data_IF_040995778092
#
_entry.id   IF_040995778092
#
_cell.length_a   1.000
_cell.length_b   1.000
_cell.length_c   1.000
_cell.angle_alpha   90.00
_cell.angle_beta   90.00
_cell.angle_gamma   90.00
#
_symmetry.space_group_name_H-M   'P 1'
#
loop_
_entity.id
_entity.type
_entity.pdbx_description
1 polymer ?
#
# COMPACT_ATOMS: atom_id res chain seq x y z
N UNK A 1 18.01 -3.40 25.67
CA UNK A 1 18.35 -4.08 24.87
C UNK A 1 19.46 -5.41 24.99
N UNK A 2 19.55 -5.94 24.48
CA UNK A 2 20.38 -7.56 24.84
C UNK A 2 21.97 -7.58 23.66
N UNK A 3 23.00 -7.42 23.68
CA UNK A 3 24.18 -7.37 23.44
C UNK A 3 24.90 -8.71 23.99
N UNK A 4 25.00 -10.25 23.13
CA UNK A 4 25.32 -11.20 23.55
C UNK A 4 24.37 -11.46 25.50
N UNK A 5 25.79 -11.74 26.39
CA UNK A 5 25.03 -11.94 27.28
C UNK A 5 24.91 -10.41 28.42
N UNK A 6 24.53 -9.23 27.74
CA UNK A 6 25.11 -8.85 28.18
C UNK A 6 23.87 -7.49 28.31
N UNK A 7 23.36 -6.78 29.20
CA UNK A 7 22.11 -6.13 28.78
C UNK A 7 22.36 -4.70 28.67
N UNK A 8 22.14 -3.80 27.59
CA UNK A 8 22.16 -2.14 27.84
C UNK A 8 20.95 -1.43 27.74
N UNK A 9 20.85 -0.29 28.12
CA UNK A 9 19.23 0.53 28.49
C UNK A 9 19.45 1.00 26.93
N UNK A 10 18.47 1.22 26.30
CA UNK A 10 18.16 1.34 25.06
C UNK A 10 18.18 3.08 25.15
N UNK A 11 17.75 3.53 25.93
CA UNK A 11 17.98 5.14 26.42
C UNK A 11 19.51 5.55 26.39
N UNK A 12 20.44 4.77 26.56
CA UNK A 12 21.90 4.79 27.30
C UNK A 12 22.77 4.85 25.66
N UNK A 13 22.34 4.30 25.37
CA UNK A 13 22.47 3.87 23.60
C UNK A 13 22.41 5.05 22.87
N UNK A 14 21.06 5.52 22.73
CA UNK A 14 20.27 6.16 21.96
C UNK A 14 21.43 7.55 22.56
N UNK A 15 21.08 7.88 23.98
CA UNK A 15 21.86 9.37 24.50
C UNK A 15 23.21 9.31 23.80
N UNK A 16 24.36 8.13 24.06
CA UNK A 16 25.56 8.41 23.64
C UNK A 16 25.58 8.58 22.01
N UNK A 17 24.65 7.42 21.45
CA UNK A 17 24.77 7.82 19.81
C UNK A 17 24.51 9.63 19.30
N UNK A 18 23.60 10.01 20.27
CA UNK A 18 22.93 10.96 19.83
C UNK A 18 24.24 12.38 20.15
N UNK A 19 25.05 12.48 21.03
CA UNK A 19 26.52 12.97 21.52
C UNK A 19 27.52 12.82 20.64
N UNK A 20 27.49 11.17 19.94
CA UNK A 20 28.43 11.15 19.06
C UNK A 20 28.33 11.93 17.75
N UNK A 21 27.37 12.26 17.72
CA UNK A 21 26.79 13.28 16.00
C UNK A 21 27.88 14.39 15.66
N UNK A 22 28.54 15.03 17.13
CA UNK A 22 29.24 16.62 16.77
C UNK A 22 30.76 15.60 16.96
N UNK A 23 30.76 14.45 17.24
CA UNK A 23 32.37 13.92 16.81
C UNK A 23 32.52 13.03 15.59
N UNK A 24 32.21 13.60 14.04
CA UNK A 24 32.39 12.97 13.17
C UNK A 24 33.50 12.64 12.75
N UNK A 25 34.43 12.35 13.36
CA UNK A 25 35.82 11.54 13.14
C UNK A 25 35.87 10.38 13.71
N UNK A 26 35.31 10.11 15.10
CA UNK A 26 34.95 9.28 15.79
C UNK A 26 33.63 8.09 15.24
N UNK A 27 32.69 8.58 14.63
CA UNK A 27 31.92 8.15 13.49
C UNK A 27 32.48 6.97 12.25
N UNK A 28 33.34 8.25 11.81
CA UNK A 28 33.97 7.63 10.63
C UNK A 28 35.26 6.41 10.68
N UNK A 29 36.13 6.60 11.76
CA UNK A 29 36.94 5.68 12.41
C UNK A 29 36.37 4.96 12.75
N UNK A 30 35.18 4.31 13.79
CA UNK A 30 34.53 3.11 13.85
C UNK A 30 33.36 3.04 12.85
N UNK A 31 32.81 3.00 12.18
CA UNK A 31 31.39 3.05 10.87
C UNK A 31 30.49 3.36 12.23
N UNK A 32 30.24 4.38 13.05
CA UNK A 32 28.83 4.42 13.97
C UNK A 32 27.72 5.18 13.03
N UNK A 33 26.95 4.32 12.52
CA UNK A 33 25.53 4.96 11.80
C UNK A 33 24.89 5.94 12.77
N UNK A 34 25.27 6.61 13.58
CA UNK A 34 23.97 7.20 14.37
C UNK A 34 22.78 7.35 14.58
N UNK A 35 22.51 7.81 13.04
CA UNK A 35 20.96 8.33 12.29
C UNK A 35 20.34 6.81 12.82
N UNK A 36 20.37 5.31 12.04
CA UNK A 36 19.94 4.52 12.11
C UNK A 36 19.35 4.31 14.10
N UNK A 37 20.21 4.36 14.46
CA UNK A 37 20.38 3.78 16.13
C UNK A 37 18.89 4.90 16.72
N UNK A 38 19.31 6.34 16.27
CA UNK A 38 17.94 7.11 16.67
C UNK A 38 16.80 7.11 15.97
N UNK A 39 16.52 6.56 14.81
CA UNK A 39 15.82 6.36 14.14
C UNK A 39 15.25 5.27 14.49
N UNK A 40 15.78 4.22 14.81
CA UNK A 40 14.74 3.09 15.34
C UNK A 40 14.36 3.23 17.22
N UNK A 41 15.28 3.88 17.50
CA UNK A 41 14.80 4.52 18.89
C UNK A 41 13.96 5.26 19.34
N UNK A 42 13.40 5.92 18.32
CA UNK A 42 12.50 7.00 18.04
C UNK A 42 10.80 6.28 17.92
N UNK A 43 11.54 5.33 17.44
CA UNK A 43 10.55 4.37 17.13
C UNK A 43 9.62 3.44 17.99
N UNK A 44 10.60 3.29 19.04
CA UNK A 44 10.29 2.43 20.18
C UNK A 44 9.76 3.00 21.06
N UNK A 45 9.86 4.42 21.40
CA UNK A 45 9.51 5.58 22.57
C UNK A 45 7.91 5.91 21.51
N UNK A 46 7.06 6.15 23.15
CA UNK A 46 5.91 6.56 22.47
C UNK A 46 5.65 8.07 22.48
N UNK A 47 5.16 8.06 21.37
CA UNK A 47 4.79 9.88 20.61
C UNK A 47 4.01 10.38 21.01
N UNK A 48 4.30 12.03 21.30
CA UNK A 48 3.63 13.06 21.26
C UNK A 48 2.18 12.72 20.47
N UNK A 49 0.97 12.15 20.71
CA UNK A 49 -0.12 12.09 19.73
C UNK A 49 -0.48 13.25 18.79
N UNK A 50 -0.02 14.60 19.01
CA UNK A 50 -0.50 15.72 18.43
C UNK A 50 0.71 16.07 16.88
N UNK A 51 1.61 14.77 16.86
CA UNK A 51 2.52 15.34 15.51
C UNK A 51 2.21 13.94 14.64
N UNK A 52 3.14 14.67 13.33
CA UNK A 52 3.21 13.75 12.33
C UNK A 52 3.85 12.44 12.34
N UNK A 53 3.88 11.89 13.62
CA UNK A 53 4.07 10.51 13.97
C UNK A 53 2.74 9.80 14.53
N UNK A 54 1.66 10.27 13.98
CA UNK A 54 0.61 9.46 14.69
C UNK A 54 0.74 7.42 13.70
N UNK A 55 1.34 7.97 12.74
CA UNK A 55 1.43 6.21 11.99
C UNK A 55 2.32 5.50 12.97
N UNK A 56 2.88 5.94 13.96
CA UNK A 56 3.52 4.92 14.60
C UNK A 56 2.79 4.61 15.95
N UNK A 57 1.57 4.98 16.08
CA UNK A 57 0.63 4.11 16.91
C UNK A 57 -0.32 2.89 16.37
N UNK A 58 0.34 2.82 14.69
CA UNK A 58 -0.08 1.64 14.19
C UNK A 58 0.95 -0.09 14.30
N UNK A 59 1.02 -0.75 14.61
CA UNK A 59 1.67 -1.88 14.76
C UNK A 59 2.36 -2.36 13.77
N UNK A 60 1.39 -3.36 12.84
CA UNK A 60 1.09 -3.19 11.47
C UNK A 60 1.94 -2.51 10.78
N UNK A 61 2.06 -1.41 10.98
CA UNK A 61 2.44 -0.24 9.70
C UNK A 61 3.92 -0.43 9.79
N UNK A 62 4.23 0.17 11.68
CA UNK A 62 5.93 -0.19 11.73
C UNK A 62 6.58 -1.48 11.26
N UNK A 63 5.53 -2.53 11.82
CA UNK A 63 6.00 -4.22 10.77
C UNK A 63 6.72 -3.40 9.55
N UNK A 64 5.98 -3.44 8.69
CA UNK A 64 5.65 -3.21 7.38
C UNK A 64 6.41 -2.30 6.98
N UNK A 65 6.72 -1.23 7.72
CA UNK A 65 8.23 -0.28 7.64
C UNK A 65 9.79 -0.84 8.03
N UNK A 66 9.38 -2.24 8.71
CA UNK A 66 11.03 -3.16 9.32
C UNK A 66 10.63 -4.00 8.60
N UNK A 67 9.86 -4.39 7.02
CA UNK A 67 10.34 -5.73 6.20
C UNK A 67 11.85 -5.83 5.92
N UNK A 68 12.20 -4.71 5.25
CA UNK A 68 13.75 -4.36 4.54
C UNK A 68 14.51 -5.08 5.69
N UNK A 69 14.19 -5.01 7.19
CA UNK A 69 15.53 -5.66 8.08
C UNK A 69 15.99 -6.98 7.70
N UNK A 70 16.78 -7.70 7.96
CA UNK A 70 17.49 -9.29 8.00
C UNK A 70 17.46 -10.00 9.33
N UNK A 71 16.37 -10.12 10.00
CA UNK A 71 16.57 -10.96 10.65
C UNK A 71 17.25 -12.43 10.33
N UNK A 72 18.10 -12.87 11.19
CA UNK A 72 18.49 -14.30 11.62
C UNK A 72 17.63 -15.41 11.22
N UNK A 73 16.17 -15.14 12.21
CA UNK A 73 15.29 -16.19 12.08
C UNK A 73 14.03 -15.03 11.79
N UNK A 74 13.41 -15.70 10.67
CA UNK A 74 11.86 -14.85 9.64
C UNK A 74 10.65 -14.66 11.00
N UNK A 75 10.49 -15.31 12.02
CA UNK A 75 9.70 -14.93 12.57
C UNK A 75 10.09 -13.75 13.77
N UNK A 76 11.52 -13.17 13.67
CA UNK A 76 12.07 -12.04 13.71
C UNK A 76 11.54 -10.88 13.54
N UNK A 77 10.79 -10.80 12.25
CA UNK A 77 10.12 -9.75 11.50
C UNK A 77 8.73 -9.60 12.51
N UNK A 78 8.24 -10.51 13.42
CA UNK A 78 6.90 -10.43 14.13
C UNK A 78 7.76 -10.23 15.71
N UNK A 79 8.74 -10.84 16.10
CA UNK A 79 8.62 -11.25 17.83
C UNK A 79 9.90 -10.08 18.13
N UNK A 80 10.38 -9.71 17.21
CA UNK A 80 11.75 -8.54 17.94
C UNK A 80 10.90 -7.48 17.99
N UNK A 81 9.46 -7.05 17.53
CA UNK A 81 8.91 -5.87 17.56
C UNK A 81 7.84 -5.89 18.78
N UNK A 82 7.75 -7.12 19.44
CA UNK A 82 6.76 -7.16 20.57
C UNK A 82 6.74 -6.36 21.70
N UNK A 83 8.13 -5.93 21.71
CA UNK A 83 8.22 -4.60 23.04
C UNK A 83 7.94 -3.06 22.56
N UNK A 84 7.16 -3.26 21.18
CA UNK A 84 6.84 -1.70 20.57
C UNK A 84 5.50 -1.26 21.42
N UNK A 85 5.60 -0.16 21.72
CA UNK A 85 4.73 0.52 22.98
C UNK A 85 3.36 0.74 22.32
N UNK A 86 3.06 0.86 20.93
CA UNK A 86 1.58 0.50 20.44
C UNK A 86 0.88 -0.81 20.47
N UNK A 87 1.65 -1.76 21.33
CA UNK A 87 0.38 -2.98 21.85
C UNK A 87 0.19 -2.96 22.91
N UNK A 88 0.29 -1.89 23.47
CA UNK A 88 0.19 -1.38 25.39
C UNK A 88 -0.42 0.29 25.48
N UNK A 89 -0.56 0.36 24.26
CA UNK A 89 -1.40 1.76 24.19
C UNK A 89 -2.58 1.92 24.54
N UNK A 90 -3.35 3.01 25.23
CA UNK A 90 -4.53 2.38 25.75
C UNK A 90 -5.50 3.56 24.96
N UNK A 91 -5.09 4.06 23.72
CA UNK A 91 -5.65 5.01 22.42
C UNK A 91 -5.74 4.06 21.18
N UNK A 92 -5.92 3.12 21.21
CA UNK A 92 -5.54 2.24 19.64
C UNK A 92 -5.66 0.41 20.15
N UNK A 93 -5.88 0.05 21.16
CA UNK A 93 -5.79 -0.94 21.81
C UNK A 93 -6.27 -2.04 20.72
N UNK A 94 -5.47 -2.81 20.29
CA UNK A 94 -6.03 -4.06 19.64
C UNK A 94 -5.48 -5.23 20.65
N UNK A 95 -6.73 -5.62 21.71
CA UNK A 95 -6.43 -6.55 22.66
C UNK A 95 -5.96 -8.12 22.12
N UNK A 96 -6.27 -8.45 20.95
CA UNK A 96 -5.66 -9.71 20.10
C UNK A 96 -4.40 -9.75 20.53
N UNK A 97 -3.83 -8.73 19.33
CA UNK A 97 -2.13 -8.68 19.72
C UNK A 97 -1.26 -8.05 20.69
N UNK A 98 -2.12 -7.72 21.93
CA UNK A 98 -1.35 -7.07 23.11
C UNK A 98 -1.47 -8.41 24.13
N UNK A 99 -1.70 -9.26 23.51
CA UNK A 99 -1.30 -10.64 24.32
C UNK A 99 -1.23 -11.58 23.39
N UNK A 100 -0.37 -11.53 22.01
CA UNK A 100 0.78 -11.96 21.27
C UNK A 100 2.30 -12.41 21.54
N UNK A 101 2.49 -13.25 22.18
CA UNK A 101 3.76 -14.09 22.80
C UNK A 101 4.54 -14.12 21.63
N UNK A 102 6.00 -14.38 21.53
CA UNK A 102 7.46 -15.31 21.22
C UNK A 102 7.14 -16.34 21.54
N UNK A 103 6.76 -17.65 20.41
CA UNK A 103 6.98 -18.89 20.61
C UNK A 103 7.72 -19.26 19.21
N UNK A 104 9.18 -19.89 19.66
CA UNK A 104 9.72 -20.39 18.86
C UNK A 104 9.39 -22.04 18.58
N UNK A 105 8.61 -22.42 19.27
CA UNK A 105 7.91 -23.66 19.04
C UNK A 105 7.17 -24.19 17.45
N UNK A 106 6.50 -22.66 17.29
CA UNK A 106 5.51 -22.76 16.16
C UNK A 106 6.56 -22.59 14.83
N UNK A 107 5.98 -23.12 13.64
CA UNK A 107 6.39 -22.86 12.65
C UNK A 107 6.38 -21.25 11.98
N UNK A 108 7.27 -21.03 10.79
CA UNK A 108 6.88 -19.45 9.91
C UNK A 108 5.62 -18.98 9.90
N UNK A 109 4.78 -20.34 8.82
CA UNK A 109 3.62 -20.18 8.93
C UNK A 109 2.51 -19.95 9.71
N UNK A 110 2.34 -21.01 10.80
CA UNK A 110 1.90 -20.90 11.74
C UNK A 110 1.13 -19.35 12.82
N UNK A 111 3.63 -19.06 12.56
CA UNK A 111 3.52 -17.57 13.46
C UNK A 111 2.84 -16.66 13.02
N UNK A 112 2.70 -15.82 11.42
CA UNK A 112 2.02 -15.51 10.47
C UNK A 112 0.73 -15.28 10.68
N UNK A 113 0.02 -16.69 10.56
CA UNK A 113 -1.48 -17.11 10.57
C UNK A 113 -1.73 -16.43 11.95
N UNK A 114 -1.73 -16.99 12.77
CA UNK A 114 -1.97 -16.72 14.10
C UNK A 114 -1.81 -14.98 14.13
N UNK A 115 -0.95 -14.50 13.64
CA UNK A 115 -0.64 -13.25 13.46
C UNK A 115 -1.54 -12.19 13.04
N UNK A 116 -1.66 -12.47 11.76
CA UNK A 116 -2.54 -11.99 11.00
C UNK A 116 -4.06 -12.09 11.33
N UNK A 117 -4.98 -13.59 12.13
CA UNK A 117 -6.20 -13.47 12.92
C UNK A 117 -6.00 -12.98 13.82
N UNK A 118 -5.24 -12.33 14.77
CA UNK A 118 -5.09 -11.47 15.53
C UNK A 118 -5.50 -10.13 15.73
N UNK A 119 -4.18 -9.85 14.74
CA UNK A 119 -4.80 -8.59 13.73
C UNK A 119 -5.91 -8.22 13.22
N UNK A 120 -6.54 -9.03 12.47
CA UNK A 120 -8.26 -8.92 12.00
C UNK A 120 -9.07 -8.54 12.66
N UNK A 121 -8.92 -9.91 13.81
CA UNK A 121 -10.06 -9.69 14.67
C UNK A 121 -10.09 -8.54 15.97
N UNK A 122 -8.97 -8.00 16.32
CA UNK A 122 -8.97 -6.96 17.06
C UNK A 122 -8.57 -5.90 16.48
N UNK A 123 -8.74 -5.50 15.32
CA UNK A 123 -8.59 -4.45 14.34
C UNK A 123 -9.76 -3.49 14.45
N UNK A 124 -9.64 -2.07 15.14
CA UNK A 124 -10.72 -0.89 14.95
C UNK A 124 -10.18 -0.02 14.44
N UNK A 125 -11.35 1.33 14.61
CA UNK A 125 -11.37 2.10 13.82
C UNK A 125 -10.90 2.27 12.23
N UNK A 126 -10.24 3.43 11.88
CA UNK A 126 -9.67 3.81 10.78
C UNK A 126 -9.33 2.67 10.18
N UNK A 127 -7.96 2.16 10.35
CA UNK A 127 -7.28 1.05 10.31
C UNK A 127 -7.33 0.14 10.22
N UNK A 128 -8.82 -0.54 10.51
CA UNK A 128 -8.95 -2.13 10.92
C UNK A 128 -8.53 -2.81 10.53
N UNK A 129 -8.31 -3.07 8.72
CA UNK A 129 -8.04 -3.65 7.27
C UNK A 129 -6.69 -3.23 7.53
N UNK A 130 -6.11 -2.81 8.28
CA UNK A 130 -4.58 -2.63 7.67
C UNK A 130 -3.79 -3.93 7.45
N UNK A 131 -4.40 -4.64 8.09
CA UNK A 131 -3.99 -6.28 8.02
C UNK A 131 -4.06 -6.69 7.04
N UNK A 132 -4.94 -6.64 6.27
CA UNK A 132 -4.99 -6.88 5.07
C UNK A 132 -4.10 -5.51 3.56
N UNK A 133 -4.02 -4.60 4.15
CA UNK A 133 -3.54 -3.65 3.26
C UNK A 133 -1.99 -4.14 3.18
N UNK A 134 -1.30 -4.31 4.35
CA UNK A 134 -0.08 -5.11 4.26
C UNK A 134 0.70 -6.23 3.76
N UNK A 135 -0.44 -6.63 3.33
CA UNK A 135 -0.35 -7.78 1.89
C UNK A 135 0.08 -7.88 0.66
N UNK A 136 1.87 -8.29 0.68
CA UNK A 136 1.97 -8.14 -0.82
C UNK A 136 2.54 -9.32 -1.54
N UNK A 137 2.58 -10.40 -2.26
CA UNK A 137 3.09 -10.87 -2.93
C UNK A 137 4.53 -10.85 -4.09
N UNK A 138 5.21 -11.80 -3.56
CA UNK A 138 5.99 -11.99 -5.13
C UNK A 138 5.28 -12.25 -6.17
N UNK A 139 4.12 -13.26 -5.96
CA UNK A 139 3.77 -13.86 -7.28
C UNK A 139 2.35 -14.08 -6.65
N UNK A 140 1.39 -14.34 -8.05
CA UNK A 140 0.15 -15.24 -7.49
C UNK A 140 -0.53 -15.80 -8.87
N UNK A 141 -0.69 -17.12 -9.16
CA UNK A 141 -1.56 -17.79 -10.05
C UNK A 141 -2.34 -17.00 -10.73
N UNK A 142 -2.01 -16.78 -11.84
CA UNK A 142 -3.16 -16.08 -13.11
C UNK A 142 -4.40 -16.84 -13.45
N UNK A 143 -5.35 -16.07 -13.41
CA UNK A 143 -6.72 -16.48 -14.17
C UNK A 143 -6.98 -17.50 -15.43
N UNK A 144 -5.79 -17.21 -16.39
CA UNK A 144 -5.83 -17.77 -17.34
C UNK A 144 -4.78 -19.14 -17.08
N UNK A 145 -4.47 -19.52 -16.30
CA UNK A 145 -3.33 -20.86 -15.90
C UNK A 145 -4.80 -21.54 -15.30
N UNK A 146 -5.56 -21.13 -15.22
CA UNK A 146 -6.59 -22.17 -14.02
C UNK A 146 -8.05 -22.46 -15.01
N UNK A 147 -8.00 -21.47 -16.05
CA UNK A 147 -8.94 -22.27 -16.97
C UNK A 147 -8.85 -23.53 -17.99
N UNK A 148 -7.41 -23.81 -18.65
CA UNK A 148 -6.99 -24.66 -19.01
C UNK A 148 -7.18 -25.66 -17.98
N UNK A 149 -7.00 -26.56 -17.27
CA UNK A 149 -6.86 -27.58 -16.53
C UNK A 149 -8.16 -28.17 -15.85
N UNK A 150 -9.06 -28.95 -16.36
CA UNK A 150 -9.95 -29.43 -15.72
C UNK A 150 -9.96 -30.34 -14.58
N UNK A 151 -8.89 -30.58 -13.65
CA UNK A 151 -8.29 -31.21 -12.52
C UNK A 151 -9.05 -30.61 -11.43
N UNK A 152 -9.35 -31.82 -10.52
CA UNK A 152 -10.04 -31.70 -8.84
C UNK A 152 -9.26 -31.23 -8.24
N UNK A 153 -8.64 -29.79 -7.69
CA UNK A 153 -7.46 -29.63 -6.57
C UNK A 153 -6.34 -30.40 -6.69
N UNK A 154 -5.80 -28.89 -7.49
CA UNK A 154 -4.43 -28.96 -7.34
C UNK A 154 -3.65 -27.45 -6.59
N UNK A 155 -3.38 -27.82 -5.53
CA UNK A 155 -2.10 -27.17 -4.73
C UNK A 155 -2.16 -25.53 -5.51
N UNK A 156 -2.62 -24.88 -4.85
CA UNK A 156 -2.25 -23.20 -4.98
C UNK A 156 -0.48 -23.20 -4.73
N UNK A 157 0.14 -22.75 -5.90
CA UNK A 157 1.62 -22.88 -5.66
C UNK A 157 2.27 -21.57 -4.84
N UNK A 158 2.24 -22.02 -3.32
CA UNK A 158 2.27 -21.02 -2.60
C UNK A 158 3.77 -21.05 -2.14
N UNK A 159 4.51 -20.80 -2.72
CA UNK A 159 5.92 -20.38 -2.00
C UNK A 159 6.41 -19.89 -0.78
N UNK A 160 4.58 -19.50 -0.18
CA UNK A 160 4.77 -19.59 1.31
C UNK A 160 3.59 -20.22 1.71
N UNK A 161 3.44 -21.41 2.51
CA UNK A 161 1.73 -22.07 2.68
C UNK A 161 1.09 -21.10 3.42
N UNK A 162 0.66 -19.87 3.28
CA UNK A 162 0.14 -18.79 3.77
C UNK A 162 -0.98 -18.66 2.64
N UNK A 163 -2.52 -18.38 3.38
CA UNK A 163 -3.60 -17.89 2.86
C UNK A 163 -2.90 -16.37 2.26
N UNK A 164 -3.92 -16.42 0.79
CA UNK A 164 -3.36 -14.75 0.36
C UNK A 164 -3.95 -13.43 1.20
N UNK A 165 -4.56 -13.50 2.43
CA UNK A 165 -5.35 -12.40 3.07
C UNK A 165 -4.05 -12.49 4.09
N UNK A 166 -3.07 -13.16 4.41
CA UNK A 166 -1.69 -13.76 5.75
C UNK A 166 -0.82 -13.01 4.76
N UNK A 167 -0.66 -11.61 5.65
CA UNK A 167 1.02 -11.28 4.99
C UNK A 167 2.35 -11.84 5.25
N UNK A 168 2.92 -12.05 4.31
CA UNK A 168 4.26 -12.68 4.07
C UNK A 168 5.23 -11.56 4.32
N UNK A 169 5.91 -11.45 5.86
CA UNK A 169 7.13 -10.59 5.84
C UNK A 169 8.03 -10.43 6.11
N UNK A 170 8.56 -11.21 5.17
CA UNK A 170 9.84 -11.58 4.59
C UNK A 170 10.09 -10.89 3.08
N UNK A 171 8.57 -10.97 2.65
CA UNK A 171 8.48 -9.68 1.35
C UNK A 171 8.44 -8.35 1.49
N UNK A 172 9.06 -7.35 0.82
CA UNK A 172 8.40 -5.83 0.52
C UNK A 172 8.89 -5.78 -0.65
N UNK A 173 7.50 -4.96 -1.36
CA UNK A 173 6.97 -4.40 -2.35
C UNK A 173 7.22 -3.04 -2.58
N UNK A 174 7.19 -2.32 -1.45
CA UNK A 174 6.91 -1.11 -1.45
C UNK A 174 6.12 -0.34 -0.49
N UNK A 175 6.27 0.82 -0.18
CA UNK A 175 4.77 1.29 1.18
C UNK A 175 3.53 0.99 0.92
N UNK A 176 2.89 0.94 1.35
CA UNK A 176 1.37 0.63 1.73
C UNK A 176 0.39 1.94 1.46
N UNK A 177 -0.42 2.02 0.42
CA UNK A 177 -1.28 3.41 0.43
C UNK A 177 -2.01 3.26 1.33
N UNK A 178 -2.69 2.61 2.11
CA UNK A 178 -3.81 2.52 3.56
C UNK A 178 -2.79 3.33 4.72
N UNK A 179 -1.74 3.80 4.78
CA UNK A 179 -1.14 4.12 5.95
C UNK A 179 -2.17 5.12 7.09
N UNK A 180 -1.86 5.15 8.53
CA UNK A 180 -2.81 5.21 9.31
C UNK A 180 -3.31 6.78 9.08
N UNK A 181 -1.87 7.57 8.80
CA UNK A 181 -2.84 8.92 8.90
C UNK A 181 -3.00 9.91 7.69
N UNK A 182 -3.32 8.41 6.30
CA UNK A 182 -3.59 8.50 4.98
C UNK A 182 -5.36 9.58 4.95
N UNK A 183 -5.03 10.38 4.15
CA UNK A 183 -6.86 10.80 4.22
C UNK A 183 -8.05 10.09 3.88
N UNK A 184 -7.34 9.08 3.17
CA UNK A 184 -8.31 7.88 2.09
C UNK A 184 -9.73 7.62 3.21
N UNK A 185 -10.92 7.42 3.02
CA UNK A 185 -11.51 6.91 3.47
C UNK A 185 -12.51 6.22 2.35
N UNK A 186 -11.83 5.70 1.75
CA UNK A 186 -12.80 4.41 0.92
C UNK A 186 -14.07 3.71 1.35
N UNK A 187 -13.97 3.27 2.55
CA UNK A 187 -15.39 2.73 3.94
C UNK A 187 -16.22 3.69 3.94
N UNK A 188 -15.98 5.10 3.95
CA UNK A 188 -16.79 6.03 4.27
C UNK A 188 -17.17 5.83 5.47
N UNK A 189 -18.23 5.43 6.20
CA UNK A 189 -18.92 4.96 7.45
C UNK A 189 -19.22 3.36 7.64
N UNK A 190 -18.49 2.73 6.53
CA UNK A 190 -19.03 1.16 6.71
C UNK A 190 -17.76 0.54 7.98
N UNK A 191 -18.33 -0.10 9.06
CA UNK A 191 -17.24 -0.92 9.46
C UNK A 191 -16.79 -2.39 8.99
N UNK A 192 -16.06 -2.65 9.37
CA UNK A 192 -15.39 -3.96 9.25
C UNK A 192 -16.44 -5.14 10.17
N UNK A 193 -16.72 -6.12 8.58
CA UNK A 193 -17.74 -7.46 8.82
C UNK A 193 -16.80 -8.18 8.15
N UNK A 194 -16.46 -9.58 9.20
CA UNK A 194 -16.08 -10.11 8.52
C UNK A 194 -15.82 -11.55 9.77
N UNK A 195 -15.80 -12.81 9.23
CA UNK A 195 -15.39 -14.02 9.93
C UNK A 195 -14.02 -14.61 9.54
N UNK A 196 -13.42 -15.56 9.79
CA UNK A 196 -12.38 -16.34 9.96
C UNK A 196 -12.41 -18.05 10.01
N UNK A 197 -12.60 -18.61 9.12
CA UNK A 197 -12.77 -20.02 9.18
C UNK A 197 -11.83 -20.63 9.90
N UNK A 198 -11.21 -20.64 11.18
CA UNK A 198 -9.64 -21.20 12.01
C UNK A 198 -9.44 -22.63 10.99
N UNK A 199 -10.10 -23.75 10.54
CA UNK A 199 -9.69 -24.76 10.16
C UNK A 199 -9.63 -24.66 8.87
N UNK A 200 -10.22 -24.09 8.22
CA UNK A 200 -10.08 -23.62 6.80
C UNK A 200 -9.60 -22.64 6.08
N UNK A 201 -8.97 -21.99 6.91
CA UNK A 201 -8.39 -20.77 6.64
C UNK A 201 -8.74 -19.88 5.80
N UNK A 202 -10.34 -19.18 5.67
CA UNK A 202 -11.01 -18.40 5.10
C UNK A 202 -11.30 -17.81 5.78
N UNK A 203 -11.10 -16.41 5.33
CA UNK A 203 -11.76 -15.26 5.80
C UNK A 203 -12.97 -14.42 4.76
N UNK A 204 -14.02 -15.01 5.32
CA UNK A 204 -15.07 -14.18 4.76
C UNK A 204 -15.03 -12.64 5.21
N UNK A 205 -15.59 -11.63 4.67
CA UNK A 205 -15.32 -10.42 4.45
C UNK A 205 -16.36 -9.93 3.48
N UNK A 206 -17.10 -8.71 4.07
CA UNK A 206 -18.08 -7.97 3.51
C UNK A 206 -17.71 -6.73 3.04
N UNK A 207 -17.82 -6.77 1.74
CA UNK A 207 -17.82 -5.25 0.76
C UNK A 207 -18.56 -5.04 -0.39
N UNK A 208 -18.23 -4.42 -1.14
CA UNK A 208 -18.46 -4.11 -2.72
C UNK A 208 -17.93 -4.13 -3.73
N UNK A 209 -18.11 -4.52 -4.79
CA UNK A 209 -17.83 -5.21 -5.79
C UNK A 209 -17.96 -4.05 -6.88
N UNK A 210 -17.21 -3.49 -7.53
CA UNK A 210 -17.10 -2.28 -7.94
C UNK A 210 -17.49 -2.14 -9.14
N UNK A 211 -15.94 -2.50 -10.03
CA UNK A 211 -15.42 -3.15 -11.38
C UNK A 211 -14.51 -4.26 -11.40
N UNK A 212 -14.32 -4.74 -12.64
CA UNK A 212 -13.09 -5.65 -12.71
C UNK A 212 -12.53 -4.69 -13.78
N UNK A 213 -10.98 -5.25 -14.01
CA UNK A 213 -9.60 -4.75 -14.45
C UNK A 213 -9.92 -4.76 -16.23
N UNK A 214 -10.07 -4.58 -16.91
CA UNK A 214 -9.49 -4.33 -18.35
C UNK A 214 -8.37 -4.54 -18.76
N UNK A 215 -7.34 -3.17 -18.60
CA UNK A 215 -6.16 -3.46 -18.89
C UNK A 215 -5.18 -3.08 -17.94
N UNK A 216 -3.90 -3.70 -18.08
CA UNK A 216 -3.11 -3.75 -16.92
C UNK A 216 -1.80 -3.14 -17.60
N UNK A 217 -1.10 -2.27 -17.05
CA UNK A 217 0.28 -1.48 -17.44
C UNK A 217 1.42 -2.88 -17.39
N UNK A 218 2.72 -2.62 -17.88
CA UNK A 218 4.11 -3.36 -17.07
C UNK A 218 3.78 -2.49 -15.65
N UNK A 219 4.61 -3.35 -15.28
CA UNK A 219 5.27 -2.76 -13.70
C UNK A 219 6.17 -1.51 -13.95
N UNK A 220 6.01 -0.57 -13.24
CA UNK A 220 6.40 0.68 -13.17
C UNK A 220 7.57 1.12 -12.17
N UNK A 221 9.02 0.92 -13.08
CA UNK A 221 10.13 1.58 -12.31
C UNK A 221 10.26 1.92 -11.83
N UNK A 222 11.69 2.40 -10.91
CA UNK A 222 12.03 3.40 -9.50
C UNK A 222 12.47 4.28 -10.60
N UNK A 223 12.04 5.88 -10.30
CA UNK A 223 12.41 6.64 -11.21
C UNK A 223 11.74 6.65 -12.54
N UNK A 224 10.84 6.07 -12.74
CA UNK A 224 10.56 6.09 -14.03
C UNK A 224 9.86 7.23 -14.64
N UNK A 225 8.96 8.38 -13.83
CA UNK A 225 8.96 9.46 -13.84
C UNK A 225 9.86 10.73 -13.43
N UNK A 226 11.24 10.56 -13.20
CA UNK A 226 12.35 11.16 -13.69
C UNK A 226 12.95 11.87 -14.52
N UNK A 227 13.61 12.80 -14.58
CA UNK A 227 14.43 13.46 -15.75
C UNK A 227 15.79 12.47 -15.88
N UNK A 228 15.29 11.73 -17.38
CA UNK A 228 16.62 10.91 -18.05
C UNK A 228 16.92 11.41 -19.05
N UNK A 229 17.43 12.00 -19.43
CA UNK A 229 18.00 12.68 -20.75
C UNK A 229 18.59 11.75 -22.07
N UNK A 230 18.60 10.51 -21.60
CA UNK A 230 18.43 9.61 -22.95
C UNK A 230 17.42 9.09 -22.86
N UNK A 231 15.99 9.44 -23.18
CA UNK A 231 14.83 8.86 -23.68
C UNK A 231 14.55 10.40 -24.90
N UNK A 232 15.01 10.99 -25.27
CA UNK A 232 14.99 12.26 -26.42
C UNK A 232 14.67 11.01 -27.89
N UNK A 233 12.98 10.90 -27.93
CA UNK A 233 13.16 10.23 -29.49
C UNK A 233 11.77 9.14 -28.76
N UNK A 234 11.78 8.55 -27.75
CA UNK A 234 10.82 7.43 -27.69
C UNK A 234 9.37 7.60 -26.85
N UNK A 235 8.27 7.01 -26.90
CA UNK A 235 6.84 6.90 -26.43
C UNK A 235 7.54 7.23 -24.70
N UNK A 236 6.93 8.24 -24.13
CA UNK A 236 7.19 8.23 -22.83
C UNK A 236 6.29 7.54 -21.76
N UNK A 237 6.24 7.03 -20.69
CA UNK A 237 5.87 6.39 -19.28
C UNK A 237 4.52 7.09 -19.48
N UNK A 238 4.20 8.45 -19.47
CA UNK A 238 3.07 9.12 -19.38
C UNK A 238 2.26 9.37 -20.88
N UNK A 239 2.83 8.79 -22.00
CA UNK A 239 2.02 8.74 -23.15
C UNK A 239 2.15 7.50 -23.50
N UNK A 240 2.78 6.35 -23.40
CA UNK A 240 2.04 4.85 -22.75
C UNK A 240 0.83 4.71 -22.44
N UNK A 241 1.10 4.86 -21.29
CA UNK A 241 -0.14 4.85 -20.24
C UNK A 241 -1.31 5.68 -20.42
N UNK A 242 -1.21 6.68 -20.78
CA UNK A 242 -2.34 7.73 -22.13
C UNK A 242 -2.87 6.62 -23.02
N UNK A 243 -2.10 6.45 -23.72
CA UNK A 243 -2.92 6.00 -25.04
C UNK A 243 -3.15 4.77 -24.74
N UNK A 244 -2.07 3.92 -23.98
CA UNK A 244 -2.25 2.39 -24.50
C UNK A 244 -3.31 1.81 -23.07
N UNK A 245 -3.29 2.54 -22.29
CA UNK A 245 -3.70 2.13 -20.73
C UNK A 245 -5.18 2.56 -20.44
N UNK A 246 -5.02 3.89 -20.55
CA UNK A 246 -6.44 4.75 -20.77
C UNK A 246 -7.41 5.15 -22.52
N UNK A 247 -6.84 4.51 -22.90
CA UNK A 247 -7.00 4.71 -24.78
C UNK A 247 -7.61 5.86 -25.23
N UNK A 248 -6.66 6.75 -24.19
CA UNK A 248 -6.92 8.75 -25.09
C UNK A 248 -6.00 8.65 -26.02
N UNK A 249 -6.37 9.77 -27.01
CA UNK A 249 -5.75 9.80 -28.62
C UNK A 249 -4.86 11.15 -27.97
N UNK A 250 -5.36 11.84 -27.66
CA UNK A 250 -4.17 13.08 -27.29
C UNK A 250 -4.52 14.04 -25.90
N UNK A 251 -3.48 14.18 -25.14
CA UNK A 251 -3.66 15.07 -24.16
C UNK A 251 -4.40 15.86 -24.36
N UNK A 252 -5.99 15.98 -23.74
CA UNK A 252 -6.56 17.07 -23.04
C UNK A 252 -7.51 17.25 -22.06
N UNK A 253 -8.00 18.67 -21.79
CA UNK A 253 -8.68 18.47 -20.64
C UNK A 253 -10.12 18.27 -20.86
N UNK A 254 -10.40 18.04 -22.08
CA UNK A 254 -11.92 18.03 -22.08
C UNK A 254 -12.80 16.33 -22.15
N UNK A 255 -11.68 15.76 -22.28
CA UNK A 255 -12.27 14.30 -21.83
C UNK A 255 -12.72 14.15 -20.29
N UNK A 256 -13.82 13.63 -20.58
CA UNK A 256 -14.44 13.36 -18.81
C UNK A 256 -14.22 11.68 -18.50
N UNK A 257 -13.98 12.12 -17.57
CA UNK A 257 -13.90 10.83 -16.71
C UNK A 257 -15.31 10.49 -16.20
N UNK A 258 -15.56 9.03 -15.59
CA UNK A 258 -16.76 8.50 -15.28
C UNK A 258 -17.49 9.38 -14.33
N UNK A 259 -16.79 9.67 -13.43
CA UNK A 259 -17.04 10.58 -12.39
C UNK A 259 -17.41 12.35 -12.57
N UNK A 260 -17.41 12.65 -13.48
CA UNK A 260 -17.28 14.05 -14.37
C UNK A 260 -16.08 15.05 -13.97
N UNK A 261 -15.30 14.10 -13.57
CA UNK A 261 -13.96 15.16 -13.74
C UNK A 261 -13.50 14.95 -14.91
N UNK A 262 -11.96 15.77 -15.11
CA UNK A 262 -11.50 15.52 -16.37
C UNK A 262 -10.55 14.06 -16.46
N UNK A 263 -10.29 13.56 -17.68
CA UNK A 263 -9.50 12.14 -17.44
C UNK A 263 -8.23 12.69 -17.32
N UNK A 264 -7.66 13.78 -17.19
CA UNK A 264 -6.30 14.23 -17.40
C UNK A 264 -6.52 14.17 -15.58
N UNK A 265 -7.06 14.66 -15.20
CA UNK A 265 -6.88 14.92 -13.80
C UNK A 265 -7.37 13.61 -12.82
N UNK A 266 -7.95 12.72 -13.00
CA UNK A 266 -8.21 11.39 -12.76
C UNK A 266 -6.70 10.47 -13.09
N UNK A 267 -5.96 10.77 -14.16
CA UNK A 267 -4.75 9.92 -14.28
C UNK A 267 -3.68 10.24 -13.48
N UNK A 268 -3.56 11.79 -13.34
CA UNK A 268 -2.60 12.35 -12.08
C UNK A 268 -3.05 11.95 -10.71
N UNK A 269 -4.07 12.23 -10.71
CA UNK A 269 -4.22 11.45 -9.22
C UNK A 269 -4.05 9.88 -9.06
N UNK A 270 -4.37 9.28 -9.38
CA UNK A 270 -4.26 8.04 -9.90
C UNK A 270 -2.69 7.55 -9.64
N UNK A 271 -1.99 8.34 -10.94
CA UNK A 271 -0.23 8.12 -10.48
C UNK A 271 0.50 8.51 -9.09
N UNK A 272 -0.36 9.51 -8.92
CA UNK A 272 0.33 10.62 -7.40
C UNK A 272 -0.43 9.87 -6.18
N UNK A 273 -1.28 8.67 -5.88
CA UNK A 273 -2.27 8.41 -5.09
C UNK A 273 -2.49 9.74 -4.53
N UNK A 274 -3.14 10.44 -4.89
CA UNK A 274 -4.13 11.32 -4.67
C UNK A 274 -3.09 12.65 -4.10
N UNK A 275 -1.92 12.99 -4.63
CA UNK A 275 -0.47 13.70 -3.92
C UNK A 275 -0.78 13.66 -2.59
N UNK A 276 -1.31 12.58 -1.76
CA UNK A 276 -1.08 12.53 -0.58
C UNK A 276 -0.19 12.91 0.62
N UNK A 277 1.31 12.24 -0.47
CA UNK A 277 2.78 12.30 0.19
C UNK A 277 2.92 14.41 -0.15
N UNK A 278 2.59 14.91 -0.51
CA UNK A 278 3.07 16.01 -1.17
C UNK A 278 2.70 16.83 -0.12
N UNK A 279 1.22 17.27 0.74
CA UNK A 279 0.29 18.35 1.33
C UNK A 279 -0.56 18.03 2.10
N UNK A 280 -0.93 18.09 3.54
CA UNK A 280 -1.74 18.37 3.96
C UNK A 280 -2.43 18.84 3.20
N UNK A 281 -4.05 18.49 2.89
CA UNK A 281 -4.83 19.13 3.18
C UNK A 281 -5.15 20.16 0.85
N UNK A 282 -3.94 20.06 0.69
CA UNK A 282 -3.62 21.10 -0.66
C UNK A 282 -4.47 20.03 -1.81
N UNK A 283 -5.21 19.89 -2.71
CA UNK A 283 -5.45 19.25 -4.29
C UNK A 283 -4.86 19.83 -5.15
N UNK A 284 -3.69 19.46 -5.80
CA UNK A 284 -2.63 19.99 -6.71
C UNK A 284 -3.72 19.81 -8.41
N UNK A 285 -3.23 21.31 -8.70
CA UNK A 285 -3.85 21.78 -9.95
C UNK A 285 -3.20 21.39 -11.23
N UNK A 286 -3.91 21.07 -12.24
CA UNK A 286 -3.34 20.96 -13.65
C UNK A 286 -1.99 20.61 -14.05
N UNK A 287 -1.20 22.07 -13.67
CA UNK A 287 0.61 22.28 -13.25
C UNK A 287 1.36 20.88 -13.13
N UNK A 288 1.24 20.06 -12.12
CA UNK A 288 2.13 19.03 -11.71
C UNK A 288 2.53 18.45 -13.19
N UNK A 289 1.97 18.33 -14.04
CA UNK A 289 2.72 17.29 -14.96
C UNK A 289 3.23 18.16 -16.10
N UNK A 290 3.27 19.44 -16.26
CA UNK A 290 4.01 20.16 -17.67
C UNK A 290 5.04 21.05 -17.49
N UNK A 291 5.69 20.53 -16.01
CA UNK A 291 6.67 21.23 -15.61
C UNK A 291 7.75 19.85 -16.35
N UNK A 292 7.58 18.62 -16.61
CA UNK A 292 8.50 17.50 -16.35
C UNK A 292 9.44 17.85 -18.05
N UNK A 293 10.45 18.16 -17.75
CA UNK A 293 11.69 18.07 -18.73
C UNK A 293 12.15 16.64 -19.42
N UNK A 294 11.97 15.97 -18.93
CA UNK A 294 12.48 14.80 -19.11
C UNK A 294 11.39 13.63 -20.19
N UNK A 295 9.89 14.10 -20.19
CA UNK A 295 9.59 12.95 -20.64
C UNK A 295 8.34 13.59 -21.04
N UNK A 296 8.26 14.89 -21.63
CA UNK A 296 6.40 15.45 -21.91
C UNK A 296 6.36 15.14 -22.95
N UNK A 297 4.94 14.65 -23.15
CA UNK A 297 4.47 14.63 -24.43
C UNK A 297 4.04 15.88 -24.99
N UNK A 298 4.43 16.00 -26.34
CA UNK A 298 3.97 17.60 -26.28
C UNK A 298 3.46 18.24 -26.35
N UNK A 299 1.96 17.07 -26.42
CA UNK A 299 -0.06 18.01 -26.40
C UNK A 299 0.16 18.50 -24.26
N UNK A 300 1.04 17.64 -23.39
CA UNK A 300 0.94 18.42 -22.58
C UNK A 300 1.82 19.27 -21.76
N UNK A 301 2.77 19.83 -22.89
CA UNK A 301 3.45 21.15 -22.61
C UNK A 301 1.81 22.18 -23.13
N UNK A 302 1.62 22.05 -23.97
CA UNK A 302 0.44 22.97 -24.10
C UNK A 302 -0.32 23.17 -23.68
N UNK A 303 -1.11 22.82 -22.47
CA UNK A 303 -2.25 22.35 -21.44
C UNK A 303 -0.98 23.13 -20.54
N UNK A 304 0.02 23.49 -19.84
CA UNK A 304 0.83 23.80 -19.16
C UNK A 304 0.57 25.05 -19.15
N UNK A 305 1.49 25.78 -20.43
CA UNK A 305 1.13 27.40 -20.88
C UNK A 305 0.11 27.93 -20.25
N UNK A 306 -1.18 27.19 -20.79
CA UNK A 306 -2.40 28.29 -19.76
C UNK A 306 -3.11 27.84 -18.66
N UNK A 307 -1.98 27.54 -18.01
CA UNK A 307 -2.55 27.30 -16.11
C UNK A 307 -1.85 28.24 -15.67
N UNK A 308 -2.35 28.60 -14.26
CA UNK A 308 -1.71 29.99 -13.11
C UNK A 308 -0.36 29.22 -12.06
N UNK A 309 0.74 29.54 -12.28
CA UNK A 309 1.87 29.42 -12.08
C UNK A 309 1.75 29.49 -10.32
N UNK A 310 1.15 28.16 -9.47
CA UNK A 310 1.85 27.76 -8.12
C UNK A 310 1.59 26.23 -7.88
N UNK A 311 3.10 26.33 -7.24
CA UNK A 311 3.45 24.64 -7.26
C UNK A 311 4.85 24.44 -8.11
N UNK A 312 5.68 23.58 -7.52
CA UNK A 312 6.56 23.14 -8.32
C UNK A 312 6.83 22.11 -8.73
N UNK A 313 7.61 21.97 -9.71
CA UNK A 313 8.08 20.21 -11.28
C UNK A 313 8.56 19.26 -9.90
N UNK A 314 9.31 19.50 -9.30
CA UNK A 314 10.29 17.96 -8.57
C UNK A 314 9.34 17.53 -7.80
N UNK A 315 8.32 18.06 -7.02
CA UNK A 315 7.23 17.82 -5.68
C UNK A 315 6.65 16.91 -6.36
N UNK A 316 5.84 16.57 -8.05
CA UNK A 316 5.05 15.37 -8.42
C UNK A 316 5.38 14.57 -8.37
N UNK A 317 6.71 14.73 -9.33
CA UNK A 317 7.55 13.86 -9.93
C UNK A 317 8.15 12.49 -8.36
N UNK A 318 8.13 13.43 -7.49
CA UNK A 318 8.52 12.59 -6.16
C UNK A 318 7.11 11.78 -5.72
N UNK A 319 6.63 12.13 -5.75
CA UNK A 319 5.28 11.90 -5.13
C UNK A 319 4.73 10.78 -5.94
N UNK A 320 4.69 10.67 -7.60
CA UNK A 320 4.40 9.71 -8.58
C UNK A 320 5.65 8.78 -8.32
N UNK A 321 6.67 9.11 -8.58
CA UNK A 321 8.03 8.01 -8.26
C UNK A 321 7.46 7.01 -6.97
N UNK A 322 6.95 7.83 -6.33
CA UNK A 322 7.29 7.43 -4.67
C UNK A 322 5.72 6.02 -4.85
N UNK A 323 4.21 7.09 -4.98
CA UNK A 323 2.98 6.46 -5.04
C UNK A 323 3.15 4.62 -6.03
N UNK A 324 3.77 4.92 -7.33
CA UNK A 324 3.84 4.25 -8.51
C UNK A 324 4.90 3.30 -8.50
N UNK A 325 6.10 3.34 -8.21
CA UNK A 325 7.36 2.48 -8.20
C UNK A 325 6.54 0.96 -7.72
N UNK A 326 6.90 0.08 -8.19
CA UNK A 326 7.18 -1.32 -7.76
C UNK A 326 5.21 -1.58 -8.65
N UNK A 327 3.76 -1.06 -8.71
CA UNK A 327 2.89 -0.90 -8.62
C UNK A 327 2.47 -0.96 -10.49
N UNK A 328 1.52 -1.67 -10.90
CA UNK A 328 0.61 -1.43 -12.14
C UNK A 328 -0.48 -0.33 -12.40
N UNK A 329 -0.10 0.83 -13.07
CA UNK A 329 -1.84 1.56 -13.84
C UNK A 329 -2.19 0.48 -14.23
N UNK A 330 -3.89 0.76 -14.31
CA UNK A 330 -4.78 -0.13 -15.03
C UNK A 330 -5.81 0.72 -15.29
N UNK A 331 -6.77 0.12 -16.36
CA UNK A 331 -8.22 0.75 -16.68
C UNK A 331 -8.83 -0.57 -16.32
N UNK A 332 -10.64 -0.44 -15.58
CA UNK A 332 -11.36 -0.77 -15.23
C UNK A 332 -12.11 -0.77 -16.90
N UNK A 333 -13.39 -2.11 -17.12
CA UNK A 333 -14.24 -2.16 -17.85
C UNK A 333 -15.02 -0.57 -17.53
N UNK A 334 -15.35 -0.27 -16.69
CA UNK A 334 -16.36 1.01 -16.24
C UNK A 334 -15.26 2.40 -16.64
N UNK A 335 -14.06 2.36 -17.21
CA UNK A 335 -12.95 3.58 -17.71
C UNK A 335 -12.35 3.95 -15.98
N UNK A 336 -12.76 2.98 -15.13
CA UNK A 336 -11.93 3.79 -13.70
C UNK A 336 -10.42 3.36 -13.74
N UNK A 337 -9.24 4.67 -13.39
CA UNK A 337 -7.90 4.47 -13.07
C UNK A 337 -8.00 3.85 -12.12
N UNK A 338 -6.99 2.50 -12.08
CA UNK A 338 -6.51 2.08 -10.80
C UNK A 338 -5.12 2.02 -10.71
N UNK A 339 -4.05 2.45 -9.25
CA UNK A 339 -2.67 1.88 -9.29
C UNK A 339 -2.96 1.03 -8.12
N UNK A 340 -2.03 -0.41 -8.26
CA UNK A 340 -2.70 -1.51 -7.70
C UNK A 340 -1.06 -2.38 -7.36
N UNK A 341 -0.67 -3.13 -6.56
CA UNK A 341 0.42 -4.32 -6.57
C UNK A 341 1.06 -4.59 -7.73
N UNK A 342 2.19 -4.65 -7.98
CA UNK A 342 2.80 -5.95 -9.13
C UNK A 342 1.91 -6.77 -9.77
N UNK A 343 1.54 -7.71 -8.74
CA UNK A 343 0.53 -8.91 -8.79
C UNK A 343 -0.75 -8.90 -9.99
N UNK A 344 -1.43 -7.04 -9.64
CA UNK A 344 -2.21 -7.37 -9.83
C UNK A 344 -2.33 -7.44 -11.50
N UNK A 345 -3.19 -8.15 -12.25
CA UNK A 345 -3.53 -8.52 -13.57
C UNK A 345 -5.26 -8.25 -14.26
N UNK A 346 -5.49 -8.47 -15.34
CA UNK A 346 -6.66 -8.21 -16.11
C UNK A 346 -7.62 -9.00 -15.76
N UNK A 347 -8.85 -8.75 -15.66
CA UNK A 347 -9.90 -9.87 -14.97
C UNK A 347 -9.73 -9.97 -13.24
N UNK A 348 -8.80 -8.77 -12.81
CA UNK A 348 -8.51 -8.76 -11.29
C UNK A 348 -10.33 -8.21 -10.61
N UNK A 349 -10.98 -8.13 -9.89
CA UNK A 349 -11.88 -7.41 -9.31
C UNK A 349 -11.55 -6.13 -8.06
N UNK A 350 -12.10 -5.06 -8.58
CA UNK A 350 -11.89 -3.60 -7.75
C UNK A 350 -13.25 -3.66 -6.51
N UNK A 351 -12.85 -3.60 -5.69
CA UNK A 351 -13.79 -3.47 -4.71
C UNK A 351 -13.25 -3.14 -3.24
N UNK A 352 -14.57 -2.67 -2.51
CA UNK A 352 -14.28 -1.73 -1.12
C UNK A 352 -14.87 -3.23 -0.31
N UNK A 353 -13.62 -3.08 0.65
CA UNK A 353 -13.74 -4.04 1.82
C UNK A 353 -14.13 -3.18 2.79
N UNK A 354 -15.44 -3.62 3.81
CA UNK A 354 -15.79 -2.34 4.85
C UNK A 354 -15.08 -2.21 6.01
N UNK A 355 -15.06 -0.94 6.43
CA UNK A 355 -13.91 -0.60 7.17
C UNK A 355 -12.43 -0.50 6.46
N UNK A 356 -12.26 -0.71 5.25
CA UNK A 356 -10.83 -0.22 4.40
C UNK A 356 -10.63 0.75 4.07
N UNK A 357 -9.49 1.36 4.70
CA UNK A 357 -9.31 3.03 4.07
C UNK A 357 -8.81 3.39 2.77
N UNK A 358 -8.78 2.12 1.75
CA UNK A 358 -8.62 2.06 -0.06
C UNK A 358 -9.07 1.34 -0.45
N UNK A 359 -9.49 1.28 -1.45
CA UNK A 359 -9.90 -0.15 -2.52
C UNK A 359 -8.60 -1.25 -2.45
N UNK A 360 -9.69 -2.48 -2.62
CA UNK A 360 -8.99 -3.71 -3.00
C UNK A 360 -8.62 -4.27 -4.09
N UNK A 361 -7.88 -4.69 -5.16
CA UNK A 361 -8.01 -6.06 -5.59
C UNK A 361 -7.93 -7.30 -5.67
N UNK A 362 -9.44 -8.34 -5.85
CA UNK A 362 -9.45 -9.45 -5.26
C UNK A 362 -9.24 -10.57 -7.10
N UNK A 363 -8.46 -11.60 -6.38
CA UNK A 363 -8.85 -12.00 -8.46
C UNK A 363 -9.44 -13.62 -8.03
N UNK A 364 -10.15 -13.81 -8.67
CA UNK A 364 -11.16 -15.03 -9.10
C UNK A 364 -10.48 -16.37 -9.11
N UNK A 365 -11.35 -17.49 -7.83
CA UNK A 365 -10.23 -18.79 -8.09
C UNK A 365 -11.49 -19.67 -7.93
N UNK A 366 -12.54 -19.90 -9.26
CA UNK A 366 -13.43 -20.40 -8.91
C UNK A 366 -14.52 -19.53 -8.20
N UNK A 367 -15.09 -20.13 -7.20
CA UNK A 367 -16.61 -19.64 -5.90
C UNK A 367 -15.50 -18.78 -4.76
N UNK A 368 -14.05 -18.63 -4.75
CA UNK A 368 -13.59 -18.35 -3.93
C UNK A 368 -12.32 -17.03 -4.44
N UNK A 369 -11.76 -16.33 -3.90
CA UNK A 369 -10.80 -15.30 -4.04
C UNK A 369 -9.47 -15.10 -3.48
N UNK A 370 -8.76 -14.86 -4.04
CA UNK A 370 -7.30 -14.39 -4.03
C UNK A 370 -7.22 -12.78 -3.17
N UNK A 371 -6.44 -12.68 -2.36
CA UNK A 371 -6.52 -11.07 -2.13
C UNK A 371 -4.82 -11.06 -3.11
N UNK A 372 -5.27 -9.87 -3.62
CA UNK A 372 -4.38 -9.32 -4.73
C UNK A 372 -2.98 -8.24 -4.27
N UNK A 373 -4.19 -7.16 -3.44
CA UNK A 373 -3.32 -6.26 -2.54
C UNK A 373 -4.89 -4.56 -2.34
N UNK A 374 -4.42 -4.03 -1.76
CA UNK A 374 -4.70 -2.81 -1.93
C UNK A 374 -4.76 -1.91 -3.26
N UNK A 375 -5.16 -0.72 -3.68
CA UNK A 375 -4.96 -0.09 -4.79
C UNK A 375 -5.79 1.49 -4.72
N UNK A 376 -5.35 2.07 -5.37
CA UNK A 376 -5.61 3.17 -5.25
C UNK A 376 -6.36 3.46 -6.41
N UNK A 377 -7.84 3.71 -6.44
CA UNK A 377 -8.89 3.75 -7.47
C UNK A 377 -9.68 4.90 -7.57
N UNK A 378 -8.99 6.26 -8.30
CA UNK A 378 -10.07 7.20 -8.50
C UNK A 378 -11.31 7.22 -8.46
N UNK A 379 -11.71 8.04 -7.89
CA UNK A 379 -13.79 8.39 -7.70
C UNK A 379 -13.98 6.78 -6.41
N UNK A 380 -12.99 6.23 -5.70
CA UNK A 380 -13.48 5.10 -4.81
C UNK A 380 -12.93 5.51 -3.42
N UNK A 381 -11.81 6.73 -3.43
CA UNK A 381 -10.84 7.00 -1.99
C UNK A 381 -11.75 7.67 -0.74
N UNK A 382 -12.78 8.19 -0.98
CA UNK A 382 -14.08 8.98 -0.05
C UNK A 382 -15.19 8.63 0.27
N UNK A 383 -15.17 7.63 0.16
CA UNK A 383 -17.02 6.39 0.38
C UNK A 383 -17.69 6.33 -0.70
N UNK A 384 -17.43 6.92 -2.13
CA UNK A 384 -18.54 7.06 -2.95
C UNK A 384 -19.14 5.37 -3.04
N UNK A 385 -18.46 4.59 -2.98
CA UNK A 385 -18.85 3.31 -3.02
C UNK A 385 -19.97 2.65 -2.44
N UNK A 386 -19.73 3.30 -0.79
CA UNK A 386 -20.83 3.46 0.26
C UNK A 386 -21.95 4.54 -0.70
N UNK A 387 -21.83 5.30 -1.11
CA UNK A 387 -22.85 6.66 -1.65
C UNK A 387 -23.82 5.60 -2.32
N UNK A 388 -22.61 4.75 -3.33
CA UNK A 388 -23.34 4.51 -4.75
C UNK A 388 -24.57 3.05 -4.11
N UNK A 389 -23.62 2.55 -2.93
CA UNK A 389 -24.56 1.18 -2.24
C UNK A 389 -26.08 1.97 -2.02
N UNK A 390 -26.12 3.24 -1.00
CA UNK A 390 -26.94 3.60 -0.43
C UNK A 390 -27.95 3.74 -1.81
N UNK A 391 -27.61 4.54 -2.91
CA UNK A 391 -28.74 4.62 -4.00
C UNK A 391 -28.99 2.57 -4.65
N UNK A 392 -28.60 2.18 -3.83
CA UNK A 392 -29.07 0.79 -4.63
C UNK A 392 -27.83 0.30 -6.13
N UNK A 393 -27.46 1.37 -6.47
CA UNK A 393 -26.49 1.09 -7.66
C UNK A 393 -25.22 0.14 -7.31
N UNK A 394 -25.32 -0.31 -6.31
CA UNK A 394 -24.24 -1.24 -5.70
C UNK A 394 -24.53 -2.36 -4.46
N UNK A 395 -24.61 -3.56 -4.93
CA UNK A 395 -24.70 -4.46 -3.74
C UNK A 395 -23.72 -5.04 -2.76
N UNK A 396 -24.14 -5.18 -1.55
CA UNK A 396 -22.86 -5.78 -0.59
C UNK A 396 -22.81 -7.15 -0.88
N UNK A 397 -21.84 -7.59 -0.79
CA UNK A 397 -20.99 -9.08 -0.97
C UNK A 397 -19.93 -9.31 -0.19
N UNK A 398 -20.27 -10.64 0.14
CA UNK A 398 -19.08 -11.39 0.94
C UNK A 398 -18.39 -11.90 0.00
N UNK A 399 -17.16 -11.98 0.79
CA UNK A 399 -15.95 -12.32 -0.10
C UNK A 399 -15.17 -13.56 0.46
N UNK A 400 -14.81 -15.25 0.05
CA UNK A 400 -13.92 -16.11 0.65
C UNK A 400 -12.79 -16.00 0.22
N UNK A 401 -11.77 -14.81 1.09
CA UNK A 401 -10.52 -14.73 0.35
C UNK A 401 -9.40 -16.34 1.55
N UNK A 402 -8.71 -17.19 -0.03
CA UNK A 402 -8.20 -18.08 0.51
C UNK A 402 -6.87 -17.81 0.53
#
# INVERSE_FOLDING_TARGET
>A
MFWGNTKIDWGVVHRFCDKLKDYWHFRMKFNIRTSNIKYLFQRFVEANEKSYHANRFNFLYELHRARELQPTDPRDHIFAFLGHYSLRSKYHPNRELAVFEADYNKSLPQVYIDFAKRALRGGQGDSALIALAVVQHGSLPSHRATENNTGPERSLSIQSKLPSWVADWTIYKGFILAEPISPHKAHGTSRPKMEIDDDKLILRIHGVQVDTLEDCSRVLRDREFHDTREHRGTESSVEYLWRKICQKKDFNLEDKYPNGHTAFFAFSQTLSNGCVQISGERVPSIMILTDSDGAIAPGLLELGEKADRKGGKEEWSRSVNAASKGRRFARTKKGLYVLGPAAMERGDVVCVLFGGKVPFCLRRMGSRHMLVGECYAHGLMKGEAMTMMAKDELVEKVFELV
#
